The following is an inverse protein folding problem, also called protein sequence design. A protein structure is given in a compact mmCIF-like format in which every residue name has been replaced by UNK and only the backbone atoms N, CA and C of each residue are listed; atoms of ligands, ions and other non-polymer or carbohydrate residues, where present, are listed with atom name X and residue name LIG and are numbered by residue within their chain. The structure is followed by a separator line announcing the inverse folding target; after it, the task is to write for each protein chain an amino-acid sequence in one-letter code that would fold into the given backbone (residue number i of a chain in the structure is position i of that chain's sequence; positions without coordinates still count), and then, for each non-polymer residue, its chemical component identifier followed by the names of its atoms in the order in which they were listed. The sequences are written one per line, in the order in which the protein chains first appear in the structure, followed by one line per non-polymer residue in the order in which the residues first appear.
data_IF_949985095421
#
_entry.id   IF_949985095421
#
_cell.length_a   1.000
_cell.length_b   1.000
_cell.length_c   1.000
_cell.angle_alpha   90.00
_cell.angle_beta   90.00
_cell.angle_gamma   90.00
#
_symmetry.space_group_name_H-M   'P 1'
#
loop_
_entity.id
_entity.type
_entity.pdbx_description
1 polymer ?
#
# COMPACT_ATOMS: atom_id res chain seq x y z
N UNK A 1 13.70 -20.36 -26.93
CA UNK A 1 12.81 -20.29 -25.60
C UNK A 1 12.11 -18.51 -25.52
N UNK A 2 11.03 -18.82 -25.54
CA UNK A 2 10.69 -16.99 -25.67
C UNK A 2 10.31 -17.12 -24.12
N UNK A 3 10.92 -16.31 -23.10
CA UNK A 3 11.09 -15.49 -22.08
C UNK A 3 9.39 -14.66 -21.89
N UNK A 4 8.26 -15.45 -21.42
CA UNK A 4 7.14 -14.70 -21.59
C UNK A 4 7.62 -13.99 -19.70
N UNK A 5 7.89 -12.65 -20.07
CA UNK A 5 8.10 -11.35 -19.33
C UNK A 5 6.52 -11.38 -18.89
N UNK A 6 6.01 -11.69 -18.29
CA UNK A 6 5.05 -11.63 -17.07
C UNK A 6 5.07 -10.04 -17.50
N UNK A 7 4.32 -9.57 -17.79
CA UNK A 7 3.39 -8.03 -18.06
C UNK A 7 2.89 -7.54 -16.95
N UNK A 8 3.64 -6.76 -15.91
CA UNK A 8 3.35 -6.02 -14.79
C UNK A 8 1.91 -5.86 -15.17
N UNK A 9 1.41 -5.79 -13.79
CA UNK A 9 0.27 -4.90 -13.41
C UNK A 9 0.39 -3.44 -13.44
N UNK A 10 0.16 -2.23 -14.57
CA UNK A 10 -0.18 -1.32 -14.40
C UNK A 10 -1.98 -0.53 -14.72
N UNK A 11 -1.91 0.25 -13.72
CA UNK A 11 -3.24 0.91 -13.44
C UNK A 11 -2.89 2.27 -13.28
N UNK A 12 -3.94 3.22 -13.40
CA UNK A 12 -4.14 4.70 -13.06
C UNK A 12 -4.90 4.64 -11.60
N UNK A 13 -4.40 6.21 -11.68
CA UNK A 13 -4.74 6.60 -10.46
C UNK A 13 -6.39 7.07 -10.78
N UNK A 14 -7.00 7.33 -9.84
CA UNK A 14 -8.64 7.96 -10.00
C UNK A 14 -8.46 9.27 -10.53
N UNK A 15 -9.18 9.78 -11.72
CA UNK A 15 -9.05 11.20 -12.50
C UNK A 15 -9.05 12.09 -11.21
N UNK A 16 -9.76 11.98 -10.41
CA UNK A 16 -10.14 12.88 -9.53
C UNK A 16 -9.44 12.85 -8.16
N UNK A 17 -8.06 12.23 -8.18
CA UNK A 17 -7.11 12.18 -7.41
C UNK A 17 -6.38 13.48 -7.17
N UNK A 18 -6.34 14.08 -6.36
CA UNK A 18 -5.22 15.40 -5.52
C UNK A 18 -4.14 14.79 -4.42
N UNK A 19 -3.26 15.22 -5.19
CA UNK A 19 -1.89 14.67 -3.77
C UNK A 19 -1.62 15.47 -2.77
N UNK A 20 -1.46 14.58 -2.06
CA UNK A 20 -1.32 16.19 -0.41
C UNK A 20 -0.19 16.61 -0.26
N UNK A 21 0.57 16.20 -1.35
CA UNK A 21 2.16 16.25 -1.55
C UNK A 21 1.96 17.88 -2.04
N UNK A 22 1.10 18.32 -2.59
CA UNK A 22 1.08 19.68 -3.11
C UNK A 22 1.37 20.76 -2.28
N UNK A 23 2.08 21.52 -3.05
CA UNK A 23 2.19 22.61 -1.59
C UNK A 23 1.32 23.95 -1.32
N UNK A 24 -0.05 23.85 -2.46
CA UNK A 24 -0.49 24.44 -2.58
C UNK A 24 -2.27 23.22 -1.99
N UNK A 25 -3.00 23.21 -1.31
CA UNK A 25 -3.97 22.02 -1.00
C UNK A 25 -4.97 23.37 -0.97
N UNK A 26 -6.38 22.42 -1.42
CA UNK A 26 -7.47 22.80 -1.86
C UNK A 26 -8.39 22.33 -0.02
N UNK A 27 -9.51 23.74 0.30
CA UNK A 27 -9.81 23.84 1.79
C UNK A 27 -10.40 22.13 1.96
N UNK A 28 -11.02 21.31 0.66
CA UNK A 28 -11.34 20.00 0.53
C UNK A 28 -10.97 18.46 1.54
N UNK A 29 -9.29 19.35 1.57
CA UNK A 29 -8.12 18.21 1.92
C UNK A 29 -7.67 18.71 3.20
N UNK A 30 -8.58 19.06 4.20
CA UNK A 30 -8.45 18.97 5.94
C UNK A 30 -8.93 17.74 6.33
N UNK A 31 -9.71 17.78 6.15
CA UNK A 31 -10.99 16.02 6.48
C UNK A 31 -9.98 15.48 5.84
N UNK A 32 -9.17 15.53 5.03
CA UNK A 32 -8.38 14.32 5.09
C UNK A 32 -7.39 13.94 5.37
N UNK A 33 -7.05 15.25 5.32
CA UNK A 33 -5.70 15.46 6.81
C UNK A 33 -6.11 15.28 8.14
N UNK A 34 -6.80 15.89 8.64
CA UNK A 34 -7.25 15.50 9.91
C UNK A 34 -7.26 13.75 10.39
N UNK A 35 -7.80 13.37 9.11
CA UNK A 35 -8.32 11.49 9.24
C UNK A 35 -6.67 11.10 8.95
N UNK A 36 -5.83 11.34 8.50
CA UNK A 36 -4.23 10.65 8.23
C UNK A 36 -3.23 11.25 10.19
N UNK A 37 -3.99 12.54 9.99
CA UNK A 37 -3.05 12.86 11.18
C UNK A 37 -3.56 12.06 12.64
N UNK A 38 -4.66 11.65 12.71
CA UNK A 38 -4.91 11.20 13.88
C UNK A 38 -4.92 9.76 13.82
N UNK A 39 -4.41 9.06 12.78
CA UNK A 39 -3.92 7.95 12.50
C UNK A 39 -2.15 8.01 12.66
N UNK A 40 -1.27 9.12 12.98
CA UNK A 40 0.19 9.07 13.10
C UNK A 40 0.61 8.83 12.37
N UNK A 41 -0.04 9.24 10.96
CA UNK A 41 0.31 9.38 9.70
C UNK A 41 0.78 11.63 9.55
N UNK A 42 2.01 11.67 9.62
CA UNK A 42 2.11 13.02 9.61
C UNK A 42 2.90 13.22 7.92
N UNK A 43 3.69 14.09 7.38
CA UNK A 43 3.54 14.86 6.44
C UNK A 43 4.75 14.29 6.27
N UNK A 44 6.13 13.83 6.76
CA UNK A 44 6.59 12.41 6.13
C UNK A 44 6.35 11.53 5.39
N UNK A 45 5.35 10.50 6.16
CA UNK A 45 5.05 9.57 5.47
C UNK A 45 3.88 9.97 4.92
N UNK A 46 2.93 11.09 4.55
CA UNK A 46 2.39 11.69 3.45
C UNK A 46 3.30 11.69 1.85
N UNK A 47 4.14 12.17 2.35
CA UNK A 47 5.49 12.50 1.52
C UNK A 47 6.05 11.18 0.37
N UNK A 48 6.80 10.53 1.46
CA UNK A 48 6.94 9.54 1.52
C UNK A 48 6.17 7.97 0.82
N UNK A 49 4.99 8.07 1.27
CA UNK A 49 3.96 7.34 0.17
C UNK A 49 2.97 7.44 -0.81
N UNK A 50 3.57 8.97 -1.07
CA UNK A 50 2.66 9.98 -1.90
C UNK A 50 1.15 10.16 -1.91
N UNK A 51 0.75 9.77 -0.75
CA UNK A 51 -0.63 10.19 -0.75
C UNK A 51 -1.56 10.64 -0.54
N UNK A 52 -2.78 10.74 -1.34
CA UNK A 52 -3.59 11.73 -1.63
C UNK A 52 -5.11 11.40 -1.41
N UNK A 53 -6.41 12.35 -2.08
CA UNK A 53 -7.35 11.83 -1.53
C UNK A 53 -8.34 12.47 -3.24
N UNK A 54 -9.18 11.85 -2.81
CA UNK A 54 -10.86 12.31 -3.74
C UNK A 54 -11.84 12.64 -3.05
N UNK A 55 -12.32 14.21 -3.48
CA UNK A 55 -13.15 14.71 -2.84
C UNK A 55 -14.50 13.81 -3.38
N UNK A 56 -14.59 13.61 -4.73
CA UNK A 56 -15.29 13.52 -5.55
C UNK A 56 -15.26 12.39 -6.16
N UNK A 57 -16.68 11.84 -7.32
CA UNK A 57 -16.49 10.87 -8.01
C UNK A 57 -16.41 9.38 -7.42
N UNK A 58 -16.46 8.31 -8.16
CA UNK A 58 -16.33 6.82 -7.35
C UNK A 58 -15.60 7.00 -5.75
N UNK A 59 -13.95 7.22 -5.66
CA UNK A 59 -13.61 7.29 -4.86
C UNK A 59 -13.86 8.29 -4.16
N UNK A 60 -14.97 9.21 -4.20
CA UNK A 60 -14.99 10.39 -3.25
C UNK A 60 -15.14 10.26 -1.48
N UNK A 61 -14.76 11.32 -0.94
CA UNK A 61 -14.49 11.04 0.49
C UNK A 61 -13.58 10.30 0.97
N UNK A 62 -12.34 9.52 0.32
CA UNK A 62 -11.21 8.23 0.29
C UNK A 62 -10.04 9.41 0.34
N UNK A 63 -9.12 8.81 1.11
CA UNK A 63 -7.39 9.07 1.43
C UNK A 63 -7.04 7.81 -0.13
N UNK A 64 -6.39 8.03 -0.38
CA UNK A 64 -5.78 7.30 -1.67
C UNK A 64 -3.78 7.07 -1.46
N UNK A 65 -3.92 5.36 -1.30
CA UNK A 65 -2.45 5.60 -1.37
C UNK A 65 -2.21 4.22 -2.24
N UNK A 66 -1.22 4.96 -2.89
CA UNK A 66 -0.44 4.22 -4.38
C UNK A 66 0.36 3.43 -3.95
N UNK A 67 0.44 1.98 -4.68
CA UNK A 67 1.73 1.46 -4.90
C UNK A 67 2.46 1.56 -5.67
N UNK A 68 3.45 1.53 -5.71
CA UNK A 68 4.53 1.91 -6.93
C UNK A 68 5.13 0.44 -7.40
N UNK A 69 4.99 -0.19 -8.67
CA UNK A 69 5.92 -1.47 -9.09
C UNK A 69 7.62 -1.04 -8.97
N UNK A 70 8.72 -1.53 -9.59
CA UNK A 70 9.81 -1.84 -9.67
C UNK A 70 10.56 -0.27 -10.27
N UNK A 71 9.57 -0.28 -11.44
CA UNK A 71 9.61 0.64 -12.63
C UNK A 71 9.23 2.01 -12.38
N UNK A 72 8.53 1.89 -11.28
CA UNK A 72 7.87 3.59 -10.82
C UNK A 72 6.09 3.42 -11.59
N UNK A 73 5.91 2.85 -12.31
CA UNK A 73 4.39 2.63 -12.63
C UNK A 73 3.42 2.35 -10.83
N UNK A 74 2.10 3.00 -11.50
CA UNK A 74 1.24 2.74 -10.37
C UNK A 74 0.47 1.12 -10.53
N UNK A 75 1.05 0.24 -9.71
CA UNK A 75 0.16 -1.23 -9.98
C UNK A 75 -0.38 -1.36 -9.04
N UNK A 76 -1.37 -0.52 -8.05
CA UNK A 76 -2.32 -0.61 -7.12
C UNK A 76 -2.73 0.49 -6.43
N UNK A 77 -3.61 0.80 -5.36
CA UNK A 77 -3.68 1.27 -4.57
C UNK A 77 -5.02 0.98 -3.65
N UNK A 78 -4.95 1.50 -2.40
CA UNK A 78 -5.91 1.58 -1.44
C UNK A 78 -6.83 2.59 -1.20
N UNK A 79 -7.50 3.04 -1.26
CA UNK A 79 -8.94 3.67 -1.27
C UNK A 79 -9.67 3.65 0.23
N UNK A 80 -8.99 4.23 1.09
CA UNK A 80 -10.05 3.95 2.55
C UNK A 80 -11.07 5.75 2.50
N UNK A 81 -12.11 5.31 3.34
CA UNK A 81 -12.99 6.40 3.75
C UNK A 81 -12.56 6.91 4.94
N UNK A 82 -12.52 8.41 4.52
CA UNK A 82 -12.09 9.30 5.64
C UNK A 82 -13.96 9.72 6.20
N UNK A 83 -14.95 9.77 5.61
CA UNK A 83 -15.65 10.35 6.03
C UNK A 83 -16.87 9.44 6.50
N UNK A 84 -16.47 8.11 6.73
CA UNK A 84 -17.57 7.34 7.45
C UNK A 84 -18.56 6.08 6.80
N UNK A 85 -18.17 6.03 4.88
CA UNK A 85 -19.01 5.20 4.23
C UNK A 85 -19.17 3.90 5.04
N UNK A 86 -20.13 3.28 4.92
CA UNK A 86 -20.35 2.07 5.19
C UNK A 86 -19.32 0.49 4.73
N UNK A 87 -18.98 0.94 3.06
CA UNK A 87 -17.69 0.56 2.75
C UNK A 87 -16.55 1.23 2.93
N UNK A 88 -15.41 0.80 4.14
CA UNK A 88 -14.43 0.95 4.41
C UNK A 88 -13.69 0.88 3.35
N UNK A 89 -13.17 0.48 2.55
CA UNK A 89 -12.67 0.60 1.32
C UNK A 89 -13.18 -0.02 0.21
N UNK A 90 -13.04 0.52 -0.91
CA UNK A 90 -13.38 0.77 -2.14
C UNK A 90 -11.82 0.54 -3.26
N UNK A 91 -11.13 -0.73 -3.52
CA UNK A 91 -9.80 -0.57 -4.09
C UNK A 91 -9.91 -0.57 -5.26
N UNK A 92 -9.17 -0.65 -6.32
CA UNK A 92 -9.26 -0.84 -8.07
C UNK A 92 -9.65 -1.98 -7.73
N UNK A 93 -10.82 -2.32 -8.98
CA UNK A 93 -10.96 -3.88 -9.48
C UNK A 93 -10.03 -4.97 -10.37
N UNK A 94 -8.86 -4.99 -9.72
CA UNK A 94 -7.65 -5.41 -10.20
C UNK A 94 -7.05 -6.54 -9.43
N UNK A 95 -6.06 -7.42 -9.93
CA UNK A 95 -5.21 -8.57 -9.10
C UNK A 95 -4.85 -7.89 -7.39
N UNK A 96 -4.45 -8.52 -6.81
CA UNK A 96 -3.75 -8.02 -5.34
C UNK A 96 -2.60 -8.81 -5.49
N UNK A 97 -2.15 -9.65 -6.62
CA UNK A 97 -0.75 -10.19 -6.36
C UNK A 97 0.35 -9.13 -6.82
N UNK A 98 0.72 -8.67 -6.38
CA UNK A 98 1.17 -7.24 -6.83
C UNK A 98 1.69 -7.30 -5.05
N UNK A 99 3.23 -6.62 -5.43
CA UNK A 99 4.47 -6.58 -3.79
C UNK A 99 4.38 -4.69 -4.13
N UNK A 100 3.47 -4.53 -3.03
CA UNK A 100 3.06 -3.30 -2.64
C UNK A 100 4.38 -2.13 -2.16
N UNK A 101 4.32 -1.47 -3.02
CA UNK A 101 5.35 -0.02 -3.32
C UNK A 101 6.70 -0.37 -3.27
N UNK A 102 6.39 -1.52 -4.22
CA UNK A 102 8.02 -2.75 -4.49
C UNK A 102 9.59 -1.24 -5.12
N UNK A 103 9.06 -0.32 -5.64
CA UNK A 103 10.07 0.71 -5.70
C UNK A 103 10.83 1.42 -4.82
N UNK A 104 10.10 1.12 -3.30
CA UNK A 104 10.72 1.64 -2.21
C UNK A 104 11.65 0.58 -1.44
N UNK A 105 11.51 -0.81 -1.97
CA UNK A 105 11.39 -1.71 -1.22
C UNK A 105 13.25 -1.91 -1.08
N UNK A 106 13.87 -2.20 0.14
CA UNK A 106 15.59 -2.37 -0.06
C UNK A 106 15.82 -4.06 0.34
N UNK A 107 15.56 -4.87 -0.87
CA UNK A 107 16.30 -6.10 -0.54
C UNK A 107 17.08 -6.63 0.00
N UNK A 108 18.13 -5.72 0.20
CA UNK A 108 19.08 -6.26 1.26
C UNK A 108 19.31 -5.61 2.34
N UNK A 109 17.92 -5.15 2.96
CA UNK A 109 17.90 -4.95 4.16
C UNK A 109 16.74 -6.05 4.65
N UNK A 110 16.85 -6.36 6.33
CA UNK A 110 15.42 -7.17 6.57
C UNK A 110 14.03 -6.50 6.15
N UNK A 111 13.14 -7.07 5.73
CA UNK A 111 11.63 -6.83 5.71
C UNK A 111 10.77 -6.77 6.98
N UNK A 112 9.87 -5.50 6.99
CA UNK A 112 8.72 -6.16 8.33
C UNK A 112 7.77 -6.21 7.21
N UNK A 113 7.28 -7.58 7.41
CA UNK A 113 5.71 -7.70 6.98
C UNK A 113 4.98 -7.91 8.23
N UNK A 114 3.73 -6.75 7.18
CA UNK A 114 2.77 -6.48 8.18
C UNK A 114 1.35 -6.91 7.67
N UNK A 115 -0.22 -6.83 8.30
CA UNK A 115 -1.25 -6.72 7.25
C UNK A 115 -1.69 -6.13 6.24
N UNK A 116 -1.90 -4.70 6.60
CA UNK A 116 -2.50 -3.66 5.72
C UNK A 116 -1.28 -2.54 5.31
N UNK A 117 -1.70 -1.78 4.75
CA UNK A 117 -0.74 -0.58 4.23
C UNK A 117 -0.52 -0.08 5.38
N UNK A 118 -1.90 0.78 6.21
CA UNK A 118 -1.73 1.23 7.13
C UNK A 118 -0.72 0.98 8.26
N UNK A 119 -0.45 -0.38 8.75
CA UNK A 119 0.84 -0.68 9.47
C UNK A 119 1.69 -0.34 8.73
N UNK A 120 2.05 -1.01 7.40
CA UNK A 120 3.17 -0.26 6.83
C UNK A 120 3.80 0.78 7.23
N UNK A 121 2.97 2.21 6.64
CA UNK A 121 3.48 3.27 6.81
C UNK A 121 3.76 3.17 8.36
N UNK A 122 3.10 3.04 9.34
CA UNK A 122 3.38 3.45 10.83
C UNK A 122 4.93 2.31 11.15
N UNK A 123 5.22 1.28 10.61
CA UNK A 123 5.81 0.46 11.19
C UNK A 123 7.42 0.83 10.93
N UNK A 124 7.45 1.43 9.45
CA UNK A 124 8.53 2.27 9.51
C UNK A 124 9.24 2.02 7.67
N UNK A 125 10.49 2.02 7.94
CA UNK A 125 11.20 1.97 6.80
C UNK A 125 11.49 0.41 6.46
N UNK A 126 11.38 0.03 5.20
CA UNK A 126 11.21 -1.00 4.30
C UNK A 126 10.03 -2.30 5.49
N UNK A 127 8.85 -1.28 5.25
CA UNK A 127 7.72 -2.63 5.86
C UNK A 127 7.31 -2.60 4.60
N UNK A 128 6.60 -4.03 4.25
CA UNK A 128 5.73 -4.18 3.49
C UNK A 128 4.71 -4.93 3.58
N UNK A 129 3.33 -4.06 3.42
CA UNK A 129 2.05 -5.39 3.66
C UNK A 129 1.70 -6.75 2.81
N UNK A 130 1.32 -7.58 3.41
CA UNK A 130 0.93 -8.70 2.89
C UNK A 130 -0.57 -8.47 2.23
N UNK A 131 -1.47 -7.83 2.24
CA UNK A 131 -2.47 -7.12 1.77
C UNK A 131 -4.07 -8.27 1.82
N UNK A 132 -3.89 -9.07 3.00
CA UNK A 132 -3.97 -9.64 3.09
C UNK A 132 -4.24 -11.02 4.84
N UNK A 133 -4.31 -11.95 4.72
CA UNK A 133 -4.04 -12.81 6.38
C UNK A 133 -3.49 -13.68 5.87
N UNK A 134 -2.36 -14.27 4.41
CA UNK A 134 -1.71 -15.41 4.36
C UNK A 134 -0.95 -14.82 3.16
N UNK A 135 0.55 -14.76 3.38
CA UNK A 135 1.59 -15.04 2.55
C UNK A 135 1.40 -16.52 1.64
N UNK A 136 0.97 -16.41 0.16
CA UNK A 136 0.87 -17.91 -0.55
C UNK A 136 2.55 -17.37 -1.38
N UNK A 137 3.04 -18.67 -1.41
CA UNK A 137 4.22 -19.53 -1.61
C UNK A 137 4.62 -19.13 -3.12
N UNK A 138 2.91 -18.88 -4.16
CA UNK A 138 2.82 -18.63 -5.37
C UNK A 138 3.24 -16.89 -5.40
N UNK A 139 2.92 -16.41 -4.73
CA UNK A 139 2.79 -14.93 -4.96
C UNK A 139 3.94 -14.09 -4.68
N UNK A 140 4.18 -13.15 -5.71
CA UNK A 140 4.85 -12.47 -6.28
C UNK A 140 5.87 -11.75 -5.08
N UNK A 141 5.26 -11.54 -3.37
CA UNK A 141 6.25 -10.75 -2.41
C UNK A 141 6.76 -12.37 -2.05
N UNK A 142 6.50 -13.47 -1.83
CA UNK A 142 7.22 -14.46 -1.45
C UNK A 142 8.22 -14.89 -2.17
N UNK A 143 7.69 -15.13 -3.52
CA UNK A 143 9.12 -15.49 -4.59
C UNK A 143 10.18 -14.27 -4.28
N UNK A 144 9.52 -13.05 -4.04
CA UNK A 144 10.65 -12.32 -3.94
C UNK A 144 11.65 -12.09 -2.95
N UNK A 145 11.21 -12.00 -2.23
CA UNK A 145 11.77 -12.82 -0.44
C UNK A 145 13.08 -13.89 -0.93
N UNK A 146 12.38 -15.27 -1.64
CA UNK A 146 13.13 -16.15 -1.64
C UNK A 146 13.93 -15.90 -2.97
N UNK A 147 13.82 -14.75 -3.85
CA UNK A 147 14.89 -14.69 -5.20
C UNK A 147 15.78 -13.69 -4.44
N UNK A 148 15.91 -12.85 -3.41
CA UNK A 148 17.06 -12.33 -2.62
C UNK A 148 17.51 -12.67 -1.18
N UNK A 149 16.82 -13.67 -0.66
CA UNK A 149 17.30 -14.40 0.28
C UNK A 149 17.08 -13.36 1.32
N UNK A 150 16.20 -12.36 1.67
CA UNK A 150 15.70 -11.20 2.75
C UNK A 150 15.45 -11.50 4.11
N UNK A 151 15.89 -11.22 4.83
CA UNK A 151 15.86 -11.58 6.15
C UNK A 151 14.56 -10.83 6.38
N UNK A 152 13.42 -11.27 7.10
CA UNK A 152 12.14 -11.03 7.23
C UNK A 152 11.40 -11.35 8.98
N UNK A 153 10.87 -10.37 9.25
CA UNK A 153 10.45 -9.77 10.50
C UNK A 153 8.94 -9.86 10.47
N UNK A 154 8.11 -10.69 11.06
CA UNK A 154 6.64 -10.54 11.09
C UNK A 154 6.49 -9.68 11.89
N UNK A 155 5.34 -8.83 11.53
CA UNK A 155 4.74 -8.40 12.67
C UNK A 155 2.95 -7.79 12.34
N UNK A 156 2.38 -9.34 12.93
CA UNK A 156 0.89 -9.08 11.77
C UNK A 156 0.21 -9.02 13.21
N UNK A 157 -1.04 -8.85 13.28
CA UNK A 157 -2.39 -8.80 14.31
C UNK A 157 -1.67 -10.03 15.32
N UNK A 158 -2.16 -10.21 16.77
CA UNK A 158 -2.30 -11.19 17.46
C UNK A 158 -2.98 -12.33 17.51
N UNK A 159 -4.55 -12.03 16.26
CA UNK A 159 -4.97 -12.84 15.82
C UNK A 159 -4.48 -13.85 14.47
N UNK A 160 -3.64 -12.94 13.85
CA UNK A 160 -3.08 -13.59 12.60
C UNK A 160 -1.78 -14.63 12.98
N UNK A 161 -1.30 -14.80 14.32
CA UNK A 161 -0.39 -15.20 15.07
C UNK A 161 -0.59 -16.88 14.86
N UNK A 162 -1.70 -17.17 14.77
CA UNK A 162 -1.87 -18.73 15.11
C UNK A 162 -1.99 -19.08 13.61
N UNK A 163 -2.17 -18.31 12.72
CA UNK A 163 -1.92 -18.54 11.08
C UNK A 163 -0.47 -18.66 10.40
N UNK A 164 0.41 -17.36 11.28
CA UNK A 164 2.13 -17.68 11.19
C UNK A 164 3.07 -18.65 11.49
N UNK A 165 2.17 -19.70 11.77
CA UNK A 165 2.92 -20.90 12.64
C UNK A 165 3.33 -21.81 11.29
N UNK A 166 2.47 -21.78 10.45
CA UNK A 166 2.32 -22.41 9.10
C UNK A 166 2.70 -22.05 7.77
N UNK A 167 3.50 -21.13 7.99
CA UNK A 167 4.55 -20.49 6.74
C UNK A 167 5.98 -20.96 7.01
#
# INVERSE_FOLDING_TARGET
EINDVEEQQVIDLPNEFVSLCNRHLPLGSNRALDYLYNRGIEKNEILRWKIGYCEKGKYGGRVIIPSFNADGDVNYFIARSYVGHNRRYLNPPCGRDIIFNELSVDWDEPLILVEGVFDAIVAGDNAVPILGSTLRTESLLFQAIAAHDTPVYLALDPDAEKKARWI
#
